data_IF_615201013592
#
_entry.id   IF_615201013592
#
_cell.length_a   1.000
_cell.length_b   1.000
_cell.length_c   1.000
_cell.angle_alpha   90.00
_cell.angle_beta   90.00
_cell.angle_gamma   90.00
#
_symmetry.space_group_name_H-M   'P 1'
#
loop_
_entity.id
_entity.type
_entity.pdbx_description
1 polymer ?
#
# COMPACT_ATOMS: atom_id res chain seq x y z
N UNK A 1 -9.10 -7.83 -16.05
CA UNK A 1 -8.06 -7.24 -16.54
C UNK A 1 -6.53 -7.63 -16.04
N UNK A 2 -6.69 -7.26 -14.60
CA UNK A 2 -5.15 -7.63 -13.57
C UNK A 2 -5.10 -8.70 -13.70
N UNK A 3 -5.79 -9.86 -13.12
CA UNK A 3 -5.30 -11.37 -13.37
C UNK A 3 -5.55 -11.83 -14.70
N UNK A 4 -5.74 -11.78 -16.18
CA UNK A 4 -5.39 -11.97 -17.46
C UNK A 4 -4.34 -11.71 -17.92
N UNK A 5 -3.79 -10.48 -17.49
CA UNK A 5 -2.39 -9.66 -18.02
C UNK A 5 -1.50 -10.74 -16.61
N UNK A 6 -1.64 -11.05 -15.42
CA UNK A 6 -0.85 -11.29 -14.75
C UNK A 6 -0.29 -12.79 -15.19
N UNK A 7 -1.29 -13.67 -15.52
CA UNK A 7 -1.19 -14.61 -16.22
C UNK A 7 0.08 -14.85 -17.89
N UNK A 8 0.06 -13.60 -18.36
CA UNK A 8 0.23 -13.62 -19.52
C UNK A 8 1.53 -12.52 -18.90
N UNK A 9 1.77 -12.59 -17.69
CA UNK A 9 3.42 -11.63 -17.72
C UNK A 9 3.38 -10.08 -18.21
N UNK A 10 2.32 -9.54 -17.85
CA UNK A 10 2.38 -8.29 -18.32
C UNK A 10 1.72 -7.49 -16.87
N UNK A 11 2.85 -6.73 -16.02
CA UNK A 11 2.82 -5.46 -14.97
C UNK A 11 2.29 -4.60 -15.46
N UNK A 12 0.81 -4.24 -14.68
CA UNK A 12 0.37 -2.85 -14.70
C UNK A 12 0.74 -2.64 -13.69
N UNK A 13 0.60 -1.00 -13.39
CA UNK A 13 1.46 -0.25 -12.68
C UNK A 13 0.71 -0.22 -11.18
N UNK A 14 1.21 -0.54 -9.87
CA UNK A 14 0.63 -1.09 -8.61
C UNK A 14 1.62 0.04 -7.65
N UNK A 15 0.61 0.35 -6.65
CA UNK A 15 1.07 1.39 -5.63
C UNK A 15 1.59 0.36 -4.60
N UNK A 16 2.88 0.37 -4.34
CA UNK A 16 3.40 -0.40 -3.41
C UNK A 16 3.44 0.60 -1.79
N UNK A 17 3.32 -0.30 -1.05
CA UNK A 17 2.91 0.85 0.38
C UNK A 17 4.10 -0.21 1.16
N UNK A 18 5.15 0.88 1.51
CA UNK A 18 6.40 0.69 2.59
C UNK A 18 6.78 1.24 3.85
N UNK A 19 7.58 0.76 4.35
CA UNK A 19 7.62 1.64 6.02
C UNK A 19 8.07 0.66 7.00
N UNK A 20 8.86 1.19 7.33
CA UNK A 20 10.18 0.65 8.82
C UNK A 20 8.48 -0.07 10.03
N UNK A 21 8.89 -1.07 10.56
CA UNK A 21 8.25 -1.43 11.45
C UNK A 21 7.77 -0.25 12.62
N UNK A 22 6.33 -0.56 12.94
CA UNK A 22 5.48 0.17 13.88
C UNK A 22 5.63 1.43 13.55
N UNK A 23 5.38 2.38 12.16
CA UNK A 23 6.09 3.56 11.69
C UNK A 23 4.05 3.97 11.40
N UNK A 24 3.06 3.00 11.00
CA UNK A 24 2.14 3.45 11.41
C UNK A 24 1.39 2.89 9.71
N UNK A 25 2.18 2.25 9.19
CA UNK A 25 1.48 1.58 8.12
C UNK A 25 -0.11 1.06 8.16
N UNK A 26 -0.29 0.01 8.81
CA UNK A 26 -1.40 -0.46 8.77
C UNK A 26 -2.50 0.37 9.48
N UNK A 27 -2.43 1.60 10.20
CA UNK A 27 -3.54 2.46 10.49
C UNK A 27 -3.75 3.75 9.14
N UNK A 28 -2.68 3.65 8.26
CA UNK A 28 -2.80 4.62 7.07
C UNK A 28 -3.40 3.57 6.11
N UNK A 29 -3.27 2.58 5.88
CA UNK A 29 -4.01 1.68 5.13
C UNK A 29 -5.29 1.61 5.55
N UNK A 30 -5.46 1.07 6.77
CA UNK A 30 -7.26 1.39 7.46
C UNK A 30 -7.62 2.77 6.98
N UNK A 31 -7.04 3.53 7.56
CA UNK A 31 -7.86 4.91 6.79
C UNK A 31 -8.32 5.28 5.51
N UNK A 32 -7.08 4.86 4.66
CA UNK A 32 -7.35 4.49 3.17
C UNK A 32 -8.84 3.66 2.70
N UNK A 33 -8.46 2.28 3.27
CA UNK A 33 -9.58 1.32 3.06
C UNK A 33 -10.90 1.48 3.85
N UNK A 34 -10.92 1.76 4.99
CA UNK A 34 -12.36 1.66 5.69
C UNK A 34 -12.22 0.48 6.33
N UNK A 35 -11.17 -0.56 6.45
CA UNK A 35 -11.15 -1.68 7.19
C UNK A 35 -10.43 -1.71 8.11
N UNK A 36 -10.55 -2.50 9.07
CA UNK A 36 -9.46 -3.11 10.27
C UNK A 36 -8.65 -4.30 9.63
N UNK A 37 -7.30 -4.31 9.66
CA UNK A 37 -6.33 -4.74 9.12
C UNK A 37 -5.63 -4.89 10.45
N UNK A 38 -4.82 -6.84 10.22
CA UNK A 38 -4.16 -6.99 11.24
C UNK A 38 -2.94 -5.73 12.01
N UNK A 39 -3.38 -5.85 13.26
CA UNK A 39 -2.28 -4.91 13.86
C UNK A 39 -1.66 -5.67 15.00
N UNK A 40 -1.41 -7.09 14.98
CA UNK A 40 -0.46 -7.82 16.26
C UNK A 40 0.87 -7.74 16.31
N UNK A 41 1.08 -7.35 17.13
CA UNK A 41 2.76 -7.39 17.40
C UNK A 41 2.96 -8.85 17.34
N UNK A 42 4.16 -9.01 16.51
CA UNK A 42 5.21 -10.10 16.07
C UNK A 42 4.58 -11.28 14.82
N UNK A 43 3.00 -10.94 14.33
CA UNK A 43 2.77 -11.41 12.88
C UNK A 43 2.52 -10.43 11.87
N UNK A 44 2.36 -9.48 11.70
CA UNK A 44 2.23 -8.34 10.70
C UNK A 44 2.75 -8.67 9.56
N UNK A 45 1.96 -8.70 8.66
CA UNK A 45 2.49 -8.98 7.02
C UNK A 45 3.94 -9.39 6.96
N UNK A 46 3.86 -11.07 7.31
CA UNK A 46 4.82 -11.86 6.60
C UNK A 46 4.16 -12.52 5.13
N UNK A 47 3.56 -12.03 4.25
CA UNK A 47 3.42 -11.60 3.33
C UNK A 47 3.01 -10.47 2.49
N UNK A 48 3.22 -10.42 1.21
CA UNK A 48 2.40 -9.36 0.74
C UNK A 48 0.82 -8.99 0.98
N UNK A 49 0.04 -8.06 0.60
CA UNK A 49 -1.34 -8.33 0.60
C UNK A 49 -1.45 -7.04 -0.48
N UNK A 50 -2.42 -7.32 -1.81
CA UNK A 50 -3.06 -6.54 -2.45
C UNK A 50 -4.41 -5.88 -2.13
N UNK A 51 -4.40 -4.99 -1.60
CA UNK A 51 -5.67 -4.27 -0.74
C UNK A 51 -6.57 -3.65 -2.48
N UNK A 52 -7.80 -4.19 -2.91
CA UNK A 52 -8.20 -3.69 -3.94
C UNK A 52 -9.56 -2.92 -3.28
N UNK A 53 -9.71 -1.43 -3.41
CA UNK A 53 -11.18 -0.88 -2.97
C UNK A 53 -12.16 -0.66 -4.10
N UNK A 54 -13.06 -0.91 -4.22
CA UNK A 54 -14.16 -1.12 -5.36
C UNK A 54 -15.39 -0.25 -4.56
N UNK A 55 -16.29 0.45 -5.21
CA UNK A 55 -17.21 1.17 -5.20
C UNK A 55 -18.53 0.02 -5.87
N UNK A 56 -19.55 0.09 -4.67
CA UNK A 56 -20.80 -0.43 -5.30
C UNK A 56 -21.57 0.22 -5.11
N UNK A 57 -23.17 0.13 -5.78
CA UNK A 57 -24.28 0.71 -5.30
C UNK A 57 -25.29 -0.57 -4.61
N UNK A 58 -24.52 -1.33 -4.22
CA UNK A 58 -24.71 -2.43 -3.36
C UNK A 58 -24.72 -2.81 -1.87
N UNK A 59 -24.88 -3.96 -1.17
CA UNK A 59 -24.41 -3.68 0.02
C UNK A 59 -22.86 -4.14 0.34
N UNK A 60 -22.37 -3.61 0.85
CA UNK A 60 -21.22 -3.84 1.35
C UNK A 60 -20.10 -5.19 1.93
N UNK A 61 -19.11 -5.66 1.15
CA UNK A 61 -18.63 -7.40 1.15
C UNK A 61 -16.85 -7.22 0.73
N UNK A 62 -16.74 -8.11 1.83
CA UNK A 62 -15.16 -7.93 1.62
C UNK A 62 -14.67 -9.38 0.52
N UNK A 63 -14.18 -9.84 -0.63
CA UNK A 63 -13.94 -11.15 -0.71
C UNK A 63 -12.43 -11.40 -0.76
N UNK A 64 -12.03 -12.28 -0.07
CA UNK A 64 -10.64 -12.49 0.63
C UNK A 64 -10.51 -14.14 0.09
N UNK A 65 -9.42 -14.13 -0.45
CA UNK A 65 -8.45 -15.41 -0.79
C UNK A 65 -7.20 -15.01 -1.27
N UNK A 66 -6.04 -16.24 -1.25
CA UNK A 66 -4.44 -16.56 -1.12
C UNK A 66 -4.43 -17.65 -2.71
N UNK A 67 -3.01 -16.98 -3.45
CA UNK A 67 -2.97 -17.58 -4.88
C UNK A 67 -3.26 -19.29 -4.88
N UNK A 68 -3.40 -20.12 -3.48
CA UNK A 68 -3.23 -21.52 -3.53
C UNK A 68 -4.88 -21.70 -3.74
N UNK A 69 -6.05 -20.49 -3.19
CA UNK A 69 -7.23 -21.33 -4.07
C UNK A 69 -8.03 -20.17 -5.33
N UNK A 70 -8.64 -20.65 -5.88
CA UNK A 70 -9.51 -20.05 -6.84
C UNK A 70 -10.17 -19.01 -6.57
N UNK A 71 -10.51 -17.92 -7.66
CA UNK A 71 -12.10 -16.96 -7.09
C UNK A 71 -12.73 -17.66 -6.86
N UNK A 72 -12.81 -18.64 -6.94
CA UNK A 72 -14.58 -19.67 -6.85
C UNK A 72 -14.29 -20.33 -5.41
N UNK A 73 -13.53 -20.35 -4.62
CA UNK A 73 -12.93 -20.83 -3.11
C UNK A 73 -13.06 -19.64 -2.95
N UNK A 74 -12.99 -18.67 -3.44
CA UNK A 74 -13.10 -17.14 -2.40
C UNK A 74 -14.10 -17.33 -1.19
N UNK A 75 -13.70 -16.66 0.07
CA UNK A 75 -14.16 -16.28 1.20
C UNK A 75 -15.01 -15.03 1.12
N UNK A 76 -16.16 -14.71 1.17
CA UNK A 76 -16.97 -13.60 1.48
C UNK A 76 -17.61 -13.16 3.16
N UNK A 77 -16.97 -12.03 3.19
CA UNK A 77 -16.95 -11.91 4.19
C UNK A 77 -18.10 -10.43 4.51
N UNK A 78 -19.06 -10.45 4.98
CA UNK A 78 -20.18 -9.59 5.69
C UNK A 78 -19.69 -8.40 6.33
N UNK A 79 -19.26 -9.12 7.38
CA UNK A 79 -19.04 -8.48 8.42
C UNK A 79 -17.35 -8.10 8.05
N UNK A 80 -16.90 -6.82 8.50
CA UNK A 80 -15.92 -6.12 8.52
C UNK A 80 -14.85 -6.71 9.68
N UNK A 81 -15.12 -7.04 10.59
CA UNK A 81 -14.41 -7.23 12.10
C UNK A 81 -13.94 -8.56 11.71
N UNK A 82 -14.69 -9.30 11.02
CA UNK A 82 -13.91 -10.31 10.18
C UNK A 82 -12.52 -10.75 9.26
N UNK A 83 -12.25 -9.23 8.98
CA UNK A 83 -11.89 -9.17 7.88
C UNK A 83 -10.05 -9.78 8.77
N UNK A 84 -9.88 -9.38 9.92
CA UNK A 84 -8.40 -9.26 10.52
C UNK A 84 -7.94 -10.75 11.17
N UNK A 85 -9.38 -11.68 11.42
CA UNK A 85 -9.41 -12.92 11.47
C UNK A 85 -8.86 -13.82 10.52
N UNK A 86 -9.43 -13.57 9.42
CA UNK A 86 -9.33 -14.01 7.98
C UNK A 86 -8.19 -14.08 7.44
N UNK A 87 -7.76 -12.82 7.68
CA UNK A 87 -6.27 -11.99 6.88
C UNK A 87 -4.94 -13.26 7.96
N UNK A 88 -5.63 -13.11 9.50
CA UNK A 88 -4.93 -13.59 10.20
C UNK A 88 -4.74 -15.39 9.88
N UNK A 89 -5.92 -15.83 9.40
CA UNK A 89 -5.66 -17.25 9.20
C UNK A 89 -5.27 -18.03 8.26
N UNK A 90 -5.37 -17.03 6.61
CA UNK A 90 -4.72 -17.06 5.68
C UNK A 90 -3.07 -17.35 5.61
N UNK A 91 -2.92 -16.03 6.47
CA UNK A 91 -1.13 -15.75 7.05
C UNK A 91 -0.58 -16.64 6.94
N UNK A 92 -1.05 -17.85 7.95
CA UNK A 92 -1.05 -18.68 9.01
C UNK A 92 -0.54 -19.96 7.83
N UNK A 93 -1.35 -20.37 6.93
CA UNK A 93 -1.51 -21.38 5.85
C UNK A 93 -0.58 -21.34 4.92
N UNK A 94 -0.57 -19.78 4.26
CA UNK A 94 0.41 -19.49 3.61
C UNK A 94 2.16 -19.52 3.85
N UNK A 95 2.66 -18.99 5.45
CA UNK A 95 4.01 -19.24 6.15
C UNK A 95 4.12 -20.64 6.27
N UNK A 96 3.25 -20.75 6.22
CA UNK A 96 3.77 -22.57 6.74
C UNK A 96 3.32 -22.23 8.59
N UNK A 97 3.77 -23.29 9.32
CA UNK A 97 4.07 -23.48 10.64
C UNK A 97 5.48 -22.54 10.83
N UNK A 98 6.71 -22.36 9.80
CA UNK A 98 7.50 -21.53 9.77
C UNK A 98 7.21 -20.42 9.80
N UNK A 99 8.55 -19.50 10.50
CA UNK A 99 8.77 -17.68 10.50
C UNK A 99 8.98 -17.19 9.43
N UNK A 100 9.27 -17.93 8.28
CA UNK A 100 10.05 -17.43 7.16
C UNK A 100 8.65 -16.26 6.57
N UNK A 101 9.52 -15.35 5.10
CA UNK A 101 8.36 -14.33 4.89
C UNK A 101 7.90 -15.11 4.02
N UNK A 102 6.45 -15.04 2.82
CA UNK A 102 6.42 -15.93 1.87
C UNK A 102 5.93 -14.70 0.72
N UNK A 103 6.67 -15.27 -0.21
CA UNK A 103 6.47 -14.45 -1.56
C UNK A 103 5.13 -14.42 -2.21
N UNK A 104 4.06 -15.34 -1.79
CA UNK A 104 2.47 -15.36 -2.13
C UNK A 104 1.46 -14.81 -1.41
N UNK A 105 0.94 -13.89 -2.17
CA UNK A 105 0.26 -12.56 -1.92
C UNK A 105 -1.40 -13.54 -1.50
N UNK A 106 -1.38 -12.41 -0.16
CA UNK A 106 -3.43 -12.62 -0.19
C UNK A 106 -4.08 -11.58 -0.81
N UNK A 107 -5.16 -11.74 -1.55
CA UNK A 107 -6.12 -10.89 -2.58
C UNK A 107 -7.18 -9.99 -1.34
N UNK A 108 -7.27 -9.15 -0.75
CA UNK A 108 -8.09 -8.74 -0.52
C UNK A 108 -9.11 -7.37 -0.97
N UNK A 109 -10.22 -7.82 -1.78
CA UNK A 109 -11.38 -6.62 -2.44
C UNK A 109 -11.92 -6.58 -1.43
N UNK A 110 -12.40 -5.15 -1.35
CA UNK A 110 -13.58 -4.44 -0.51
C UNK A 110 -14.23 -4.05 -1.38
N UNK A 111 -15.49 -3.97 -1.43
CA UNK A 111 -16.96 -3.21 -1.78
C UNK A 111 -17.86 -2.33 -0.83
N UNK A 112 -17.53 -1.14 -1.15
CA UNK A 112 -17.63 0.10 -0.03
C UNK A 112 -18.84 0.87 -0.47
N UNK A 113 -19.73 1.27 0.09
CA UNK A 113 -20.71 2.42 -0.95
C UNK A 113 -19.68 3.64 -0.52
N UNK A 114 -20.19 4.59 -1.30
CA UNK A 114 -19.38 6.04 -1.10
C UNK A 114 -18.25 6.15 -1.20
N UNK A 115 -17.44 5.31 -1.44
CA UNK A 115 -16.26 5.62 -1.73
C UNK A 115 -16.02 5.77 -2.94
N UNK A 116 -14.93 7.63 -3.04
CA UNK A 116 -14.89 8.40 -4.36
C UNK A 116 -13.82 7.61 -5.48
N UNK A 117 -13.13 6.81 -5.09
CA UNK A 117 -12.17 6.17 -6.36
C UNK A 117 -12.02 4.53 -6.18
N UNK A 118 -11.70 4.06 -7.13
CA UNK A 118 -11.58 1.98 -7.20
C UNK A 118 -9.84 2.95 -6.88
N UNK A 119 -9.30 2.15 -5.84
CA UNK A 119 -7.87 2.14 -5.32
C UNK A 119 -6.77 0.11 -4.93
N UNK A 120 -6.17 0.12 -5.55
CA UNK A 120 -5.46 -1.05 -5.83
C UNK A 120 -4.24 -0.42 -5.24
N UNK A 121 -3.81 -1.23 -3.81
CA UNK A 121 -2.66 -1.09 -2.93
C UNK A 121 -1.80 -2.86 -2.28
N UNK A 122 -0.49 -2.01 -2.99
CA UNK A 122 0.10 -3.66 -2.08
C UNK A 122 1.03 -3.30 -1.00
N UNK A 123 0.24 -3.76 0.33
CA UNK A 123 1.20 -4.16 1.11
C UNK A 123 1.85 -5.00 1.84
N UNK A 124 3.29 -4.48 1.90
CA UNK A 124 4.41 -5.06 2.10
C UNK A 124 4.69 -5.46 3.85
N UNK A 125 5.29 -6.52 3.90
CA UNK A 125 5.70 -6.33 5.39
C UNK A 125 6.68 -5.34 5.74
N UNK A 126 6.35 -5.15 7.10
CA UNK A 126 7.10 -3.98 7.78
C UNK A 126 8.79 -3.92 7.82
N UNK A 127 9.78 -2.91 7.59
CA UNK A 127 10.88 -3.13 8.03
C UNK A 127 11.72 -3.66 8.84
N UNK A 128 12.20 -4.67 9.39
CA UNK A 128 12.84 -4.85 10.55
C UNK A 128 14.21 -5.33 10.54
N UNK A 129 14.70 -4.80 11.73
CA UNK A 129 16.09 -4.46 12.22
C UNK A 129 16.42 -5.99 12.78
N UNK A 130 15.69 -6.09 13.71
CA UNK A 130 15.92 -7.24 14.67
C UNK A 130 14.81 -8.18 14.89
N UNK A 131 15.30 -9.54 14.50
CA UNK A 131 14.16 -10.69 14.57
C UNK A 131 13.42 -10.56 15.84
N UNK A 132 12.30 -10.55 15.62
CA UNK A 132 11.03 -10.86 17.27
C UNK A 132 11.47 -12.24 17.13
N UNK A 133 11.38 -12.57 18.91
CA UNK A 133 11.01 -13.89 18.86
C UNK A 133 10.10 -14.85 18.35
N UNK A 134 10.58 -15.97 17.59
CA UNK A 134 10.41 -16.74 16.30
C UNK A 134 10.92 -16.69 15.01
N UNK A 135 11.00 -15.49 15.02
CA UNK A 135 11.54 -15.08 13.31
C UNK A 135 12.86 -15.19 13.03
N UNK A 136 13.23 -16.00 11.98
CA UNK A 136 14.59 -16.53 11.03
C UNK A 136 15.45 -15.39 11.27
N UNK A 137 16.93 -15.51 12.00
CA UNK A 137 18.00 -14.80 11.80
C UNK A 137 17.64 -13.76 10.80
N UNK A 138 17.73 -14.32 9.09
CA UNK A 138 17.72 -13.47 8.68
C UNK A 138 16.43 -12.85 7.49
N UNK A 139 15.58 -12.54 8.61
CA UNK A 139 14.12 -11.81 8.58
C UNK A 139 14.22 -10.69 7.69
N UNK A 140 14.75 -10.12 7.97
CA UNK A 140 15.92 -8.45 7.91
C UNK A 140 15.59 -8.78 6.02
N UNK A 141 16.80 -9.66 5.52
CA UNK A 141 17.11 -9.71 4.09
C UNK A 141 15.92 -10.60 3.33
N UNK A 142 15.25 -11.67 3.97
CA UNK A 142 14.17 -11.92 3.73
C UNK A 142 13.39 -10.72 2.95
N UNK A 143 12.77 -9.71 3.78
CA UNK A 143 11.66 -8.57 3.88
C UNK A 143 12.41 -8.06 2.20
N UNK A 144 13.40 -7.42 2.99
CA UNK A 144 14.55 -6.89 1.72
C UNK A 144 14.01 -7.34 -0.15
N UNK A 145 14.22 -8.78 0.56
CA UNK A 145 14.27 -8.87 -1.01
C UNK A 145 12.92 -9.56 -1.69
N UNK A 146 11.69 -9.05 -0.40
CA UNK A 146 10.67 -9.02 -1.12
C UNK A 146 10.05 -7.18 -1.39
N UNK A 147 10.74 -6.79 -0.68
CA UNK A 147 10.38 -5.55 -1.21
C UNK A 147 10.83 -5.37 -2.66
N UNK A 148 12.41 -5.57 -2.58
CA UNK A 148 12.91 -5.16 -4.35
C UNK A 148 12.06 -5.75 -5.20
N UNK A 149 11.50 -6.81 -5.30
CA UNK A 149 11.09 -7.34 -6.39
C UNK A 149 9.72 -6.94 -6.86
N UNK A 150 9.05 -5.75 -5.75
CA UNK A 150 7.71 -4.98 -6.04
C UNK A 150 8.81 -3.86 -6.31
N UNK A 151 9.56 -2.99 -6.01
CA UNK A 151 10.07 -1.36 -6.11
C UNK A 151 10.95 -1.66 -7.18
N UNK A 152 10.97 -2.47 -7.64
CA UNK A 152 12.38 -2.30 -9.33
C UNK A 152 11.38 -1.97 -9.97
N UNK A 153 10.24 -3.04 -10.71
CA UNK A 153 9.89 -2.48 -11.85
C UNK A 153 9.38 -0.85 -12.34
N UNK A 154 9.96 -0.39 -13.08
CA UNK A 154 9.79 1.17 -13.46
C UNK A 154 8.42 1.87 -13.56
N UNK A 155 7.29 0.61 -13.04
CA UNK A 155 5.82 1.26 -13.43
C UNK A 155 5.27 1.04 -11.81
N UNK A 156 6.01 0.61 -11.03
CA UNK A 156 5.41 0.84 -9.43
C UNK A 156 5.73 2.11 -9.07
N UNK A 157 4.38 2.83 -8.32
CA UNK A 157 4.21 3.49 -7.52
C UNK A 157 4.76 3.40 -6.04
N UNK A 158 5.84 4.20 -5.08
CA UNK A 158 6.10 3.60 -3.68
C UNK A 158 5.53 4.69 -2.92
N UNK A 159 4.41 3.82 -1.90
CA UNK A 159 3.98 4.99 -1.01
C UNK A 159 5.04 4.42 0.46
N UNK A 160 5.82 5.32 0.85
CA UNK A 160 6.35 5.25 1.97
C UNK A 160 5.32 5.99 2.89
N UNK A 161 5.23 5.00 4.11
CA UNK A 161 4.74 5.78 5.34
C UNK A 161 5.98 5.82 6.78
N UNK A 162 6.10 7.03 6.58
CA UNK A 162 7.23 7.71 7.58
C UNK A 162 6.56 8.67 8.07
N UNK A 163 6.85 7.97 9.83
CA UNK A 163 6.59 9.31 10.65
C UNK A 163 7.02 10.92 10.69
N UNK A 164 6.63 11.68 10.18
CA UNK A 164 7.07 13.27 10.74
C UNK A 164 7.79 13.38 11.29
N UNK A 165 7.84 12.86 12.80
CA UNK A 165 8.98 12.96 13.69
C UNK A 165 10.80 12.68 13.12
N UNK A 166 10.62 11.81 11.86
CA UNK A 166 11.84 11.49 11.77
C UNK A 166 12.45 11.50 10.24
N UNK A 167 13.45 12.18 10.31
CA UNK A 167 14.39 12.95 8.67
C UNK A 167 14.13 11.41 7.81
N UNK A 168 12.42 11.92 6.83
CA UNK A 168 12.86 11.08 5.56
C UNK A 168 14.10 10.69 4.87
N UNK A 169 14.74 11.05 4.75
CA UNK A 169 16.38 10.91 3.96
C UNK A 169 16.84 8.95 5.01
N UNK A 170 16.71 9.55 6.25
CA UNK A 170 17.22 7.94 7.01
C UNK A 170 16.42 7.19 6.74
N UNK A 171 15.39 7.03 6.38
CA UNK A 171 14.43 5.52 6.62
C UNK A 171 15.29 4.47 5.63
N UNK A 172 14.64 3.39 5.99
CA UNK A 172 15.28 2.38 5.15
C UNK A 172 14.09 2.02 3.49
N UNK A 173 13.21 2.23 4.22
CA UNK A 173 12.37 1.78 2.98
C UNK A 173 13.09 2.96 1.52
N UNK A 174 13.19 4.50 1.97
CA UNK A 174 13.48 5.23 1.24
C UNK A 174 14.81 4.84 0.36
N UNK A 175 15.92 4.47 1.36
CA UNK A 175 17.42 4.04 0.66
C UNK A 175 16.90 3.06 -0.09
N UNK A 176 16.28 1.60 0.17
CA UNK A 176 15.96 0.93 -0.94
C UNK A 176 15.96 1.29 -2.40
N UNK A 177 14.61 2.40 -2.28
CA UNK A 177 13.84 2.70 -3.18
C UNK A 177 14.92 4.22 -4.53
N UNK A 178 15.60 4.38 -3.56
CA UNK A 178 16.47 5.30 -4.19
C UNK A 178 17.54 4.78 -5.08
N UNK A 179 17.62 3.43 -4.66
CA UNK A 179 18.41 2.55 -5.76
C UNK A 179 18.14 2.33 -6.69
N UNK A 180 16.85 2.22 -7.28
CA UNK A 180 16.17 2.01 -8.21
C UNK A 180 15.31 3.30 -9.02
N UNK A 181 15.49 4.44 -8.28
CA UNK A 181 14.90 5.47 -8.27
C UNK A 181 15.30 6.55 -7.69
N UNK A 182 16.86 7.02 -8.27
CA UNK A 182 17.72 8.11 -7.35
C UNK A 182 16.96 9.77 -7.94
N UNK A 183 15.89 9.69 -8.76
CA UNK A 183 15.06 11.10 -8.65
C UNK A 183 14.30 11.39 -8.54
N UNK A 184 14.02 10.61 -7.61
CA UNK A 184 12.53 10.13 -6.86
C UNK A 184 11.19 10.63 -7.30
N UNK A 185 10.99 10.07 -8.50
CA UNK A 185 10.17 10.00 -9.29
C UNK A 185 8.71 9.69 -9.92
N UNK A 186 8.94 8.57 -8.43
CA UNK A 186 7.76 7.79 -8.54
C UNK A 186 7.41 7.11 -6.80
N UNK A 187 8.44 7.86 -6.32
CA UNK A 187 7.50 7.89 -4.45
C UNK A 187 6.98 8.99 -3.84
N UNK A 188 5.76 8.97 -3.35
CA UNK A 188 5.05 9.65 -2.81
C UNK A 188 5.05 9.55 -0.97
N UNK A 189 4.75 10.10 -0.34
CA UNK A 189 5.41 9.89 1.28
C UNK A 189 3.55 10.22 2.09
N UNK A 190 3.49 9.17 2.59
CA UNK A 190 2.08 9.52 3.64
C UNK A 190 2.82 9.40 5.34
N UNK A 191 2.76 11.10 5.05
CA UNK A 191 3.78 11.16 6.79
C UNK A 191 3.04 10.81 8.51
N UNK A 192 2.60 9.95 8.89
CA UNK A 192 1.73 9.76 10.25
C UNK A 192 2.98 10.66 11.68
N UNK A 193 1.83 10.59 12.58
CA UNK A 193 2.67 11.19 13.57
C UNK A 193 3.54 12.45 13.42
N UNK A 194 2.85 13.20 13.25
CA UNK A 194 3.06 14.68 13.28
C UNK A 194 2.61 15.65 14.13
N UNK A 195 2.54 15.65 15.59
CA UNK A 195 2.10 15.77 16.53
C UNK A 195 3.33 16.25 17.33
N UNK A 196 5.21 15.73 17.19
CA UNK A 196 6.10 15.58 17.49
C UNK A 196 6.97 16.78 17.02
N UNK A 197 6.83 17.52 16.10
CA UNK A 197 7.62 18.56 15.80
C UNK A 197 7.30 19.47 14.95
N UNK A 198 7.79 20.71 15.47
CA UNK A 198 7.08 21.85 15.49
C UNK A 198 7.36 22.87 13.88
N UNK A 199 8.36 22.59 13.46
CA UNK A 199 8.79 22.74 11.96
C UNK A 199 8.06 21.67 10.52
N UNK A 200 7.25 21.34 10.53
CA UNK A 200 6.69 20.24 10.12
C UNK A 200 6.46 20.80 8.32
N UNK A 201 5.92 21.98 8.97
CA UNK A 201 5.55 22.29 7.15
C UNK A 201 6.74 22.14 5.99
N UNK A 202 7.58 22.92 6.41
CA UNK A 202 9.10 23.19 5.31
C UNK A 202 9.80 21.30 4.92
N UNK A 203 9.48 20.26 5.72
CA UNK A 203 9.67 18.60 5.55
C UNK A 203 8.54 18.33 4.47
N UNK A 204 7.28 18.45 5.34
CA UNK A 204 6.38 18.22 4.06
C UNK A 204 6.37 18.33 2.75
N UNK A 205 6.66 19.98 2.89
CA UNK A 205 6.56 20.29 1.50
C UNK A 205 8.22 20.00 0.96
N UNK A 206 8.72 19.50 1.37
CA UNK A 206 10.11 18.63 0.93
C UNK A 206 11.13 20.05 0.77
N UNK A 207 10.95 21.41 1.58
CA UNK A 207 12.31 21.71 1.19
C UNK A 207 12.70 22.18 2.07
N UNK A 208 14.21 22.50 1.84
CA UNK A 208 15.11 23.19 2.82
C UNK A 208 16.56 22.09 2.92
N UNK A 209 17.21 22.23 3.61
CA UNK A 209 18.23 21.17 3.92
C UNK A 209 18.05 19.95 3.92
N UNK A 210 18.60 19.17 2.83
CA UNK A 210 18.04 17.81 3.09
C UNK A 210 16.87 17.48 2.36
N UNK A 211 16.35 18.22 1.71
CA UNK A 211 14.90 17.81 0.87
C UNK A 211 15.24 16.93 -0.46
N UNK A 212 14.68 16.02 -0.55
CA UNK A 212 14.62 14.82 -1.73
C UNK A 212 14.11 14.97 -3.14
N UNK A 213 13.76 16.03 -3.06
CA UNK A 213 13.12 16.41 -4.27
C UNK A 213 11.78 15.76 -5.44
N UNK A 214 11.22 15.42 -4.09
CA UNK A 214 10.12 14.33 -4.42
C UNK A 214 9.21 14.68 -5.63
N UNK A 215 8.89 14.24 -6.76
CA UNK A 215 7.98 14.10 -7.68
C UNK A 215 6.81 13.92 -7.41
N UNK A 216 5.99 12.81 -6.17
CA UNK A 216 4.63 12.82 -6.23
C UNK A 216 3.99 13.46 -4.72
N UNK A 217 5.16 14.42 -4.29
CA UNK A 217 4.93 14.97 -3.03
C UNK A 217 4.67 14.34 -1.66
N UNK A 218 4.45 15.11 -0.39
CA UNK A 218 4.74 14.59 1.14
C UNK A 218 3.32 14.68 1.45
N UNK A 219 2.64 13.78 1.86
CA UNK A 219 0.93 14.76 2.46
C UNK A 219 1.24 13.72 4.00
N UNK A 220 0.44 14.83 4.98
CA UNK A 220 0.41 14.79 6.41
C UNK A 220 -0.80 14.07 6.58
N UNK A 221 -0.86 12.92 7.54
CA UNK A 221 -2.08 12.25 7.85
C UNK A 221 -1.91 12.36 9.22
N UNK A 222 -2.89 11.85 9.71
CA UNK A 222 -3.55 11.51 11.65
C UNK A 222 -4.35 10.63 11.69
N UNK A 223 -3.72 9.95 12.40
CA UNK A 223 -4.13 8.20 12.02
C UNK A 223 -4.74 8.09 13.71
N UNK A 224 -5.78 6.84 14.14
CA UNK A 224 -6.21 6.89 15.08
C UNK A 224 -4.77 6.34 16.19
N UNK A 225 -4.89 6.78 17.36
CA UNK A 225 -4.00 6.11 17.91
C UNK A 225 -4.98 4.69 19.31
N UNK A 226 -3.74 3.73 19.80
CA UNK A 226 -4.84 2.40 20.38
C UNK A 226 -5.25 2.85 20.86
N UNK A 227 -5.35 3.90 21.86
CA UNK A 227 -6.24 4.11 22.66
C UNK A 227 -7.91 4.39 22.15
N UNK A 228 -7.82 4.98 21.20
CA UNK A 228 -9.14 5.67 19.80
C UNK A 228 -9.32 4.53 19.34
N UNK A 229 -8.67 3.39 19.37
CA UNK A 229 -8.83 2.20 18.39
C UNK A 229 -9.60 1.29 19.77
N UNK A 230 -9.34 1.13 20.73
CA UNK A 230 -10.01 0.72 22.18
C UNK A 230 -11.27 0.87 22.26
N UNK A 231 -11.21 2.44 22.44
CA UNK A 231 -12.86 3.32 22.46
C UNK A 231 -13.60 2.99 21.18
N UNK A 232 -13.16 2.50 20.43
CA UNK A 232 -14.19 2.29 18.97
C UNK A 232 -14.03 3.65 18.19
N UNK A 233 -13.38 4.51 18.11
CA UNK A 233 -13.74 5.79 17.71
C UNK A 233 -13.22 5.26 15.85
N UNK A 234 -14.64 5.58 15.36
CA UNK A 234 -15.27 4.95 13.96
C UNK A 234 -14.25 6.39 13.00
N UNK A 235 -14.29 5.71 11.56
CA UNK A 235 -13.29 6.72 10.30
C UNK A 235 -14.01 8.07 10.17
N UNK A 236 -14.69 7.79 10.32
CA UNK A 236 -15.79 9.31 10.36
C UNK A 236 -15.28 10.27 11.49
N UNK A 237 -15.31 9.90 12.88
CA UNK A 237 -14.71 10.45 13.27
C UNK A 237 -13.44 10.81 13.62
N UNK A 238 -12.00 10.01 13.38
CA UNK A 238 -11.28 10.18 12.98
C UNK A 238 -10.54 11.21 11.59
N UNK A 239 -11.65 11.44 11.17
CA UNK A 239 -11.63 12.26 9.94
C UNK A 239 -12.06 13.59 10.80
N UNK A 240 -12.69 13.72 11.47
CA UNK A 240 -13.67 14.96 12.07
C UNK A 240 -12.06 15.73 13.06
N UNK A 241 -11.92 14.75 14.08
CA UNK A 241 -10.34 15.05 14.62
C UNK A 241 -9.63 15.19 13.66
N UNK A 242 -8.86 14.33 12.35
CA UNK A 242 -7.72 14.98 11.88
C UNK A 242 -7.81 16.43 11.36
N UNK A 243 -9.43 17.08 10.98
CA UNK A 243 -9.60 18.15 9.99
C UNK A 243 -9.71 19.56 11.69
N UNK A 244 -10.12 19.05 12.89
CA UNK A 244 -9.58 19.87 13.97
C UNK A 244 -8.23 19.72 14.59
N UNK A 245 -7.08 18.73 13.95
CA UNK A 245 -6.19 18.97 14.23
C UNK A 245 -5.41 19.78 13.59
N UNK A 246 -5.44 20.05 11.99
CA UNK A 246 -4.90 20.82 12.05
C UNK A 246 -5.46 22.26 11.99
N UNK A 247 -6.61 21.97 12.29
CA UNK A 247 -6.75 23.96 12.58
C UNK A 247 -6.40 24.16 14.31
N UNK A 248 -6.42 23.32 14.88
CA UNK A 248 -5.58 23.49 16.31
C UNK A 248 -4.29 24.06 16.38
N UNK A 249 -3.21 23.72 15.33
CA UNK A 249 -1.98 23.85 15.46
C UNK A 249 -1.52 24.40 14.20
N UNK A 250 -2.03 26.11 14.24
CA UNK A 250 -1.56 26.75 12.83
C UNK A 250 -0.37 27.37 13.20
N UNK A 251 0.54 27.28 13.81
CA UNK A 251 1.89 28.05 14.22
C UNK A 251 2.82 26.60 13.04
N UNK A 252 2.59 25.27 13.22
CA UNK A 252 2.48 24.21 12.47
C UNK A 252 2.41 23.82 11.14
N UNK A 253 0.94 24.28 11.08
CA UNK A 253 0.45 24.31 9.60
C UNK A 253 -0.17 25.12 8.64
N UNK A 254 0.13 25.92 9.21
CA UNK A 254 -0.64 27.45 8.44
C UNK A 254 -0.52 27.88 6.98
N UNK A 255 1.41 27.44 7.16
CA UNK A 255 1.91 27.29 5.84
C UNK A 255 2.09 26.18 4.98
N UNK A 256 1.36 25.28 5.37
CA UNK A 256 1.43 23.91 4.52
C UNK A 256 -0.05 23.97 3.79
N UNK A 257 -0.23 24.19 2.33
CA UNK A 257 -1.58 24.20 1.93
C UNK A 257 -2.12 22.65 1.96
N UNK A 258 -3.78 23.35 1.54
CA UNK A 258 -4.55 21.86 2.25
C UNK A 258 -4.71 20.78 1.43
N UNK A 259 -4.20 21.06 -0.12
CA UNK A 259 -3.98 19.87 -0.43
C UNK A 259 -2.65 18.51 0.02
N UNK A 260 -1.98 18.90 0.96
CA UNK A 260 -0.75 18.36 1.83
C UNK A 260 -1.47 17.89 2.99
N UNK A 261 -2.68 17.98 3.28
CA UNK A 261 -3.09 18.25 4.92
C UNK A 261 -4.68 16.75 4.81
N UNK A 262 -4.30 15.65 5.20
CA UNK A 262 -5.08 14.42 5.82
C UNK A 262 -5.00 13.45 5.10
N UNK A 263 -6.08 12.27 5.40
CA UNK A 263 -5.95 11.14 4.71
C UNK A 263 -6.69 11.35 3.30
N UNK A 264 -7.95 12.37 3.28
CA UNK A 264 -8.66 12.62 1.94
C UNK A 264 -8.14 12.93 0.95
N UNK A 265 -6.65 13.59 1.01
CA UNK A 265 -5.80 13.92 0.19
C UNK A 265 -5.08 13.10 -0.31
N UNK A 266 -4.65 12.25 0.84
CA UNK A 266 -3.86 11.44 0.06
C UNK A 266 -4.45 10.11 -0.56
N UNK A 267 -5.81 9.76 -0.35
CA UNK A 267 -6.61 8.79 -1.24
C UNK A 267 -6.41 9.74 -2.33
N UNK A 268 -7.14 10.98 -2.47
CA UNK A 268 -6.90 11.57 -4.03
C UNK A 268 -6.01 11.58 -4.63
N UNK A 269 -4.91 11.82 -3.64
CA UNK A 269 -3.50 12.00 -4.78
C UNK A 269 -3.23 10.37 -5.48
N UNK A 270 -3.39 9.45 -4.52
CA UNK A 270 -2.99 7.83 -5.18
C UNK A 270 -4.06 7.64 -6.14
N UNK A 271 -5.11 8.28 -5.83
CA UNK A 271 -6.46 7.98 -7.30
C UNK A 271 -5.76 8.40 -8.57
N UNK A 272 -5.33 9.53 -8.53
CA UNK A 272 -4.83 10.27 -9.62
C UNK A 272 -3.51 9.81 -10.31
N UNK A 273 -2.39 9.01 -9.41
CA UNK A 273 -1.32 8.80 -9.76
C UNK A 273 -1.79 7.40 -10.09
N UNK A 274 -2.75 6.70 -9.59
CA UNK A 274 -3.16 5.35 -10.37
C UNK A 274 -3.29 5.56 -12.03
N UNK A 275 -4.47 6.17 -11.86
CA UNK A 275 -5.22 6.87 -13.04
C UNK A 275 -4.16 7.25 -14.31
N UNK A 276 -3.18 8.28 -13.67
CA UNK A 276 -2.05 8.41 -15.03
C UNK A 276 -1.19 7.57 -15.20
N UNK A 277 -0.64 6.25 -14.20
CA UNK A 277 0.15 5.41 -14.08
C UNK A 277 -0.78 4.59 -15.16
N UNK A 278 -1.60 4.22 -15.23
CA UNK A 278 -2.71 3.39 -16.07
C UNK A 278 -2.81 4.03 -17.40
N UNK A 279 -3.07 4.99 -17.41
CA UNK A 279 -3.16 5.75 -18.98
C UNK A 279 -1.82 5.62 -19.60
N UNK A 280 -0.86 6.06 -19.08
CA UNK A 280 0.30 5.94 -19.51
C UNK A 280 1.04 4.61 -19.85
N UNK A 281 0.76 3.65 -19.21
CA UNK A 281 0.90 2.48 -19.21
C UNK A 281 0.40 1.34 -20.04
N UNK A 282 -0.83 1.90 -20.86
CA UNK A 282 -1.96 1.29 -21.69
C UNK A 282 -1.76 0.66 -22.76
N UNK A 283 -0.81 1.98 -23.31
CA UNK A 283 -0.50 2.08 -25.09
C UNK A 283 0.23 0.60 -24.80
N UNK A 284 1.46 0.92 -24.13
CA UNK A 284 2.51 0.00 -24.16
C UNK A 284 2.20 -1.60 -23.85
N UNK A 285 0.91 -1.84 -22.98
CA UNK A 285 0.32 -3.14 -22.44
C UNK A 285 -0.50 -3.77 -23.45
N UNK A 286 -1.39 -2.71 -24.39
CA UNK A 286 -1.85 -3.22 -25.51
C UNK A 286 -1.10 -3.89 -26.73
N UNK A 287 0.21 -2.88 -26.56
CA UNK A 287 1.19 -3.32 -27.92
C UNK A 287 1.18 -4.74 -27.68
N UNK A 288 2.31 -4.75 -26.06
CA UNK A 288 2.57 -6.42 -25.75
C UNK A 288 1.55 -7.46 -25.80
N UNK A 289 0.12 -7.01 -25.78
CA UNK A 289 -1.12 -8.18 -26.14
C UNK A 289 -0.86 -8.40 -27.32
N UNK A 290 -1.10 -7.23 -28.10
CA UNK A 290 -1.27 -7.74 -29.44
C UNK A 290 -0.25 -8.52 -30.18
N UNK A 291 1.28 -8.33 -29.67
CA UNK A 291 2.40 -9.17 -29.41
C UNK A 291 2.30 -10.74 -29.99
N UNK A 292 1.55 -10.86 -27.80
CA UNK A 292 1.78 -12.23 -28.08
C UNK A 292 0.68 -12.88 -28.43
N UNK A 293 -0.99 -12.53 -29.14
CA UNK A 293 -1.87 -12.63 -29.61
C UNK A 293 -1.58 -13.62 -31.28
N UNK A 294 -0.35 -12.59 -31.73
CA UNK A 294 -0.39 -12.97 -32.94
C UNK A 294 0.96 -14.35 -32.85
N UNK A 295 2.07 -14.12 -32.04
CA UNK A 295 2.62 -15.01 -31.68
C UNK A 295 1.59 -16.61 -31.38
N UNK A 296 0.78 -16.93 -30.70
CA UNK A 296 -0.27 -17.67 -29.89
C UNK A 296 -0.89 -18.20 -31.62
N UNK A 297 -1.46 -17.11 -32.34
CA UNK A 297 -2.39 -17.05 -33.30
C UNK A 297 -1.53 -18.26 -34.28
N UNK A 298 0.39 -17.98 -34.64
CA UNK A 298 1.45 -18.45 -35.17
C UNK A 298 1.57 -19.87 -34.97
N UNK A 299 1.58 -19.85 -33.92
CA UNK A 299 1.71 -21.31 -33.03
C UNK A 299 0.37 -22.33 -33.53
N UNK A 300 -0.38 -21.85 -33.29
CA UNK A 300 -1.66 -22.86 -33.62
C UNK A 300 -1.66 -22.75 -35.12
N UNK A 301 -1.35 -22.07 -35.81
CA UNK A 301 -1.26 -22.67 -37.41
C UNK A 301 -0.14 -23.59 -37.92
N UNK A 302 1.23 -23.53 -37.43
CA UNK A 302 2.01 -24.34 -37.08
C UNK A 302 1.54 -26.20 -36.33
N UNK A 303 0.97 -25.80 -35.58
CA UNK A 303 -0.11 -26.89 -35.03
C UNK A 303 -0.47 -27.69 -35.76
N UNK A 304 -1.59 -26.91 -36.68
CA UNK A 304 -2.08 -27.40 -37.56
C UNK A 304 -1.84 -28.43 -39.25
N UNK A 305 -0.84 -27.95 -39.53
CA UNK A 305 0.18 -28.37 -40.30
C UNK A 305 0.80 -29.73 -39.80
N UNK A 306 0.80 -30.23 -38.67
CA UNK A 306 1.44 -31.74 -37.83
C UNK A 306 0.14 -32.48 -37.90
#
# INVERSE_FOLDING_TARGET
MREILYNEKITLPEIIVVGDQSVGKSSVLEAISGIQLCRAQNICTRCPSELRMKSTANIEYTIIHNSKRSEDEAKTLNDMNEISNAVTRLTKEIADEGTNVSSTPIYLTVYKRHIPYDLTLIDLPGITRNPLPGQPKDIHAQILNLINKYIEPVTAVVLHVIPASVDFATSESMKLAKGFDPQCLRQLIGAPKIDKDDNIAEKLLDRGPGAMELKLDCIAVVNRNQDEINENITLKEMKKCETEFFLKHPEAFQYLPDEFKGIDQLVKKLAIIQQDRIRSTLPRVIEELRKKIEKKRFNLKIFRFL
#
